data_IF_219750041472
#
_entry.id   IF_219750041472
#
_cell.length_a   1.000
_cell.length_b   1.000
_cell.length_c   1.000
_cell.angle_alpha   90.00
_cell.angle_beta   90.00
_cell.angle_gamma   90.00
#
_symmetry.space_group_name_H-M   'P 1'
#
loop_
_entity.id
_entity.type
_entity.pdbx_description
1 polymer ?
#
# COMPACT_ATOMS: atom_id res chain seq x y z
N UNK A 1 -5.01 -23.89 -15.21
CA UNK A 1 -4.93 -22.85 -14.09
C UNK A 1 -4.58 -21.60 -14.37
N UNK A 2 -3.04 -21.24 -14.79
CA UNK A 2 -2.80 -20.07 -14.68
C UNK A 2 -3.83 -18.81 -15.58
N UNK A 3 -3.99 -19.70 -16.57
CA UNK A 3 -5.29 -19.01 -17.78
C UNK A 3 -6.40 -18.60 -17.27
N UNK A 4 -7.06 -19.22 -16.24
CA UNK A 4 -8.53 -19.10 -15.56
C UNK A 4 -8.05 -17.74 -14.59
N UNK A 5 -6.88 -18.01 -13.78
CA UNK A 5 -6.22 -16.66 -12.93
C UNK A 5 -5.80 -15.87 -13.50
N UNK A 6 -5.28 -15.48 -14.96
CA UNK A 6 -5.12 -14.35 -15.84
C UNK A 6 -6.56 -13.78 -15.94
N UNK A 7 -7.47 -14.30 -16.33
CA UNK A 7 -9.33 -14.25 -16.57
C UNK A 7 -9.67 -13.96 -14.93
N UNK A 8 -9.26 -14.30 -14.48
CA UNK A 8 -10.11 -13.20 -13.06
C UNK A 8 -9.25 -12.21 -12.51
N UNK A 9 -8.17 -12.25 -13.04
CA UNK A 9 -7.24 -11.08 -12.39
C UNK A 9 -7.89 -9.78 -13.58
N UNK A 10 -7.59 -10.00 -15.03
CA UNK A 10 -8.23 -9.38 -15.80
C UNK A 10 -9.70 -8.60 -15.17
N UNK A 11 -10.88 -9.39 -14.92
CA UNK A 11 -12.04 -9.18 -14.47
C UNK A 11 -12.14 -8.07 -12.77
N UNK A 12 -11.43 -8.67 -11.66
CA UNK A 12 -10.82 -8.31 -10.75
C UNK A 12 -10.05 -7.13 -10.61
N UNK A 13 -8.87 -7.17 -11.66
CA UNK A 13 -8.37 -5.18 -11.37
C UNK A 13 -9.00 -4.47 -12.56
N UNK A 14 -9.92 -4.85 -13.40
CA UNK A 14 -10.80 -4.25 -14.34
C UNK A 14 -9.89 -3.49 -15.39
N UNK A 15 -9.12 -4.61 -15.97
CA UNK A 15 -8.15 -4.49 -17.02
C UNK A 15 -8.43 -4.07 -18.36
N UNK A 16 -10.18 -3.99 -18.38
CA UNK A 16 -10.78 -3.82 -19.82
C UNK A 16 -11.43 -2.69 -19.77
N UNK A 17 -11.98 -1.85 -20.73
CA UNK A 17 -13.03 -0.61 -21.20
C UNK A 17 -14.28 -1.19 -20.51
N UNK A 18 -14.50 -2.14 -20.11
CA UNK A 18 -16.21 -2.11 -20.14
C UNK A 18 -15.67 -2.61 -18.67
N UNK A 19 -15.23 -2.77 -17.87
CA UNK A 19 -14.87 -2.64 -16.91
C UNK A 19 -14.42 -2.11 -15.80
N UNK A 20 -13.90 -1.14 -16.66
CA UNK A 20 -12.85 0.44 -15.54
C UNK A 20 -14.65 0.72 -15.02
N UNK A 21 -13.45 1.68 -14.08
CA UNK A 21 -14.14 2.56 -12.94
C UNK A 21 -14.86 3.47 -13.27
N UNK A 22 -16.27 4.03 -13.34
CA UNK A 22 -16.28 5.04 -13.81
C UNK A 22 -16.89 6.28 -13.14
N UNK A 23 -17.62 5.29 -11.36
CA UNK A 23 -17.55 6.40 -10.49
C UNK A 23 -16.68 6.55 -9.13
N UNK A 24 -17.05 7.47 -8.06
CA UNK A 24 -16.42 7.64 -7.17
C UNK A 24 -16.24 6.55 -6.16
N UNK A 25 -17.50 6.51 -6.09
CA UNK A 25 -18.03 5.05 -5.06
C UNK A 25 -17.78 3.90 -5.61
N UNK A 26 -17.43 3.82 -7.10
CA UNK A 26 -16.64 2.24 -7.57
C UNK A 26 -15.59 2.25 -7.39
N UNK A 27 -14.64 3.54 -6.96
CA UNK A 27 -13.10 3.95 -6.82
C UNK A 27 -13.33 3.22 -5.52
N UNK A 28 -13.91 3.75 -4.55
CA UNK A 28 -13.73 3.51 -2.63
C UNK A 28 -13.94 2.18 -2.46
N UNK A 29 -15.24 1.31 -3.39
CA UNK A 29 -15.78 0.31 -2.54
C UNK A 29 -14.43 -1.01 -3.95
N UNK A 30 -14.06 -0.86 -4.55
CA UNK A 30 -12.59 -1.26 -5.26
C UNK A 30 -11.47 -1.13 -3.81
N UNK A 31 -11.07 -0.40 -3.66
CA UNK A 31 -10.07 -0.54 -2.96
C UNK A 31 -10.75 -1.40 -1.63
N UNK A 32 -11.77 -0.78 -0.98
CA UNK A 32 -12.46 -1.72 0.03
C UNK A 32 -12.18 -3.32 0.26
N UNK A 33 -12.92 -3.40 -1.49
CA UNK A 33 -13.19 -4.94 -1.89
C UNK A 33 -11.62 -5.57 -2.05
N UNK A 34 -10.27 -5.08 -2.66
CA UNK A 34 -9.28 -5.65 -3.17
C UNK A 34 -8.69 -5.77 -1.89
N UNK A 35 -8.47 -4.57 -0.81
CA UNK A 35 -8.16 -4.68 0.07
C UNK A 35 -6.55 -3.39 0.11
N UNK A 36 -5.63 -3.94 -0.83
CA UNK A 36 -4.34 -3.41 -1.29
C UNK A 36 -4.43 -3.05 -2.97
N UNK A 37 -4.39 -1.74 -3.01
CA UNK A 37 -4.40 -1.77 -4.37
C UNK A 37 -3.43 -0.66 -4.81
N UNK A 38 -2.32 -0.97 -5.57
CA UNK A 38 -1.14 -0.13 -5.76
C UNK A 38 -2.13 0.83 -6.63
N UNK A 39 -1.25 2.18 -6.54
CA UNK A 39 -1.65 3.58 -6.89
C UNK A 39 -1.40 3.15 -8.73
N UNK A 40 0.16 3.16 -9.16
CA UNK A 40 0.63 2.91 -10.33
C UNK A 40 -0.21 1.11 -10.88
N UNK A 41 0.41 0.63 -11.82
CA UNK A 41 0.37 -0.71 -12.45
C UNK A 41 1.96 -0.59 -12.34
N UNK A 42 2.24 -2.22 -12.84
CA UNK A 42 3.27 -2.52 -13.05
C UNK A 42 4.11 -3.41 -12.05
N UNK A 43 3.31 -4.14 -11.58
CA UNK A 43 3.15 -5.30 -9.95
C UNK A 43 1.75 -6.28 -10.18
N UNK A 44 2.45 -6.97 -9.27
CA UNK A 44 0.99 -7.97 -9.29
C UNK A 44 -0.59 -7.36 -8.42
N UNK A 45 -0.35 -6.49 -7.49
CA UNK A 45 -1.69 -6.08 -7.17
C UNK A 45 -2.21 -5.13 -8.07
N UNK A 46 -3.70 -5.10 -7.99
CA UNK A 46 -4.68 -4.23 -8.40
C UNK A 46 -4.18 -2.84 -8.86
N UNK A 47 -4.34 -1.93 -9.70
CA UNK A 47 -3.92 -0.99 -9.77
C UNK A 47 -4.73 0.35 -9.59
N UNK A 48 -4.60 1.62 -9.14
CA UNK A 48 -6.07 2.88 -9.02
C UNK A 48 -5.86 3.33 -10.53
N UNK A 49 -4.78 3.21 -11.00
CA UNK A 49 -5.10 3.86 -12.44
C UNK A 49 -5.24 2.88 -13.60
N UNK A 50 -4.76 1.39 -13.44
CA UNK A 50 -5.22 0.76 -14.54
C UNK A 50 -6.62 0.54 -14.26
N UNK A 51 -7.07 0.18 -13.17
CA UNK A 51 -8.31 -0.22 -13.00
C UNK A 51 -9.74 1.38 -13.90
N UNK A 52 -9.11 2.06 -13.49
CA UNK A 52 -9.53 3.66 -13.95
C UNK A 52 -9.81 3.91 -15.57
N UNK A 53 -8.45 3.68 -16.40
CA UNK A 53 -8.46 3.82 -17.78
C UNK A 53 -8.79 2.34 -18.22
N UNK A 54 -8.96 1.40 -17.49
CA UNK A 54 -9.72 -0.09 -18.39
C UNK A 54 -8.22 -0.87 -18.53
N UNK A 55 -7.32 -0.78 -18.59
CA UNK A 55 -6.25 -1.15 -19.10
C UNK A 55 -5.50 -1.89 -18.11
N UNK A 56 -4.70 -3.21 -19.09
CA UNK A 56 -3.29 -3.46 -18.28
C UNK A 56 -2.34 -2.52 -18.32
N UNK A 57 -1.11 -3.02 -17.59
CA UNK A 57 0.29 -2.84 -17.94
C UNK A 57 0.76 -3.42 -18.89
N UNK A 58 1.72 -3.15 -19.79
CA UNK A 58 2.22 -3.75 -20.54
C UNK A 58 3.70 -2.89 -20.84
N UNK A 59 5.06 -3.61 -20.83
CA UNK A 59 6.43 -3.36 -20.95
C UNK A 59 6.51 -2.50 -22.60
N UNK A 60 6.12 -2.68 -23.33
CA UNK A 60 6.10 -1.93 -24.68
C UNK A 60 4.69 -0.90 -25.02
N UNK A 61 3.37 -1.48 -24.28
CA UNK A 61 2.27 -0.37 -24.34
C UNK A 61 2.42 0.91 -23.45
N UNK A 62 1.94 2.22 -24.01
CA UNK A 62 2.07 3.02 -22.74
C UNK A 62 0.58 3.04 -22.01
N UNK A 63 1.04 2.24 -21.44
CA UNK A 63 -0.45 1.66 -19.84
C UNK A 63 -0.52 2.79 -19.01
N UNK A 64 0.20 3.92 -18.50
CA UNK A 64 -0.10 5.21 -18.32
C UNK A 64 0.58 6.01 -19.48
N UNK A 65 -0.02 7.02 -20.20
CA UNK A 65 0.52 7.10 -21.36
C UNK A 65 1.26 8.96 -20.69
N UNK A 66 1.14 8.99 -20.00
CA UNK A 66 1.77 10.38 -19.06
C UNK A 66 1.06 11.25 -18.13
N UNK A 67 1.68 12.08 -17.59
CA UNK A 67 0.78 12.98 -16.44
C UNK A 67 -0.57 13.64 -17.22
N UNK A 68 -0.89 13.30 -18.74
CA UNK A 68 -2.08 13.86 -19.58
C UNK A 68 -3.18 12.97 -19.07
N UNK A 69 -3.08 11.93 -18.79
CA UNK A 69 -4.18 10.46 -18.43
C UNK A 69 -4.54 11.18 -17.24
N UNK A 70 -3.73 12.09 -16.63
CA UNK A 70 -4.09 12.51 -15.34
C UNK A 70 -5.15 13.49 -14.60
N UNK A 71 -5.29 14.26 -16.38
CA UNK A 71 -6.20 15.46 -16.40
C UNK A 71 -6.91 15.41 -16.82
N UNK A 72 -6.54 14.51 -17.85
CA UNK A 72 -7.84 14.36 -19.00
C UNK A 72 -8.88 13.01 -18.62
N UNK A 73 -8.80 12.46 -18.09
CA UNK A 73 -9.81 11.32 -17.49
C UNK A 73 -10.94 11.69 -16.87
N UNK A 74 -11.87 11.86 -16.55
CA UNK A 74 -13.02 12.37 -15.53
C UNK A 74 -13.80 11.08 -15.14
N UNK A 75 -13.74 10.81 -13.80
CA UNK A 75 -15.03 10.22 -13.14
C UNK A 75 -15.24 11.10 -12.40
N UNK A 76 -16.75 10.67 -12.39
CA UNK A 76 -17.81 11.56 -11.71
C UNK A 76 -18.13 12.91 -12.30
N UNK A 77 -17.07 12.97 -13.03
CA UNK A 77 -16.83 14.46 -13.90
C UNK A 77 -15.52 15.74 -13.61
N UNK A 78 -15.42 14.53 -12.29
CA UNK A 78 -13.99 14.97 -12.01
C UNK A 78 -12.91 14.55 -12.45
N UNK A 79 -10.88 14.92 -12.69
CA UNK A 79 -10.04 14.64 -12.67
C UNK A 79 -9.61 13.40 -11.80
N UNK A 80 -8.86 12.59 -12.19
CA UNK A 80 -8.36 11.82 -11.64
C UNK A 80 -7.68 12.30 -10.57
N UNK A 81 -6.69 13.59 -10.88
CA UNK A 81 -6.03 13.98 -9.66
C UNK A 81 -6.72 14.26 -8.77
N UNK A 82 -7.95 14.65 -8.48
CA UNK A 82 -8.56 14.98 -7.57
C UNK A 82 -9.79 13.86 -7.02
N UNK A 83 -10.16 13.02 -7.54
CA UNK A 83 -10.51 11.62 -6.95
C UNK A 83 -8.90 10.82 -6.38
N UNK A 84 -7.91 10.85 -6.63
CA UNK A 84 -6.70 10.52 -5.76
C UNK A 84 -6.78 11.31 -4.41
N UNK A 85 -6.78 12.83 -4.60
CA UNK A 85 -6.60 13.69 -3.66
C UNK A 85 -7.79 13.21 -2.45
N UNK A 86 -8.79 12.70 -2.77
CA UNK A 86 -10.00 13.04 -2.07
C UNK A 86 -9.77 10.90 -1.77
N UNK A 87 -9.49 10.55 -2.47
CA UNK A 87 -8.82 8.45 -1.32
C UNK A 87 -7.64 8.95 -0.30
N UNK A 88 -6.87 9.75 -0.77
CA UNK A 88 -5.69 9.83 -0.10
C UNK A 88 -6.49 10.41 1.44
N UNK A 89 -7.02 11.65 1.22
CA UNK A 89 -7.93 12.18 2.59
C UNK A 89 -8.52 11.39 3.43
N UNK A 90 -9.52 10.13 2.79
CA UNK A 90 -10.23 9.26 3.74
C UNK A 90 -9.74 8.88 4.97
N UNK A 91 -10.36 9.29 5.95
CA UNK A 91 -10.00 8.03 7.15
C UNK A 91 -10.16 6.76 7.04
N UNK A 92 -10.90 6.25 6.65
CA UNK A 92 -11.04 4.84 5.74
C UNK A 92 -9.82 4.12 5.01
N UNK A 93 -9.13 5.40 4.46
CA UNK A 93 -7.99 4.60 3.54
C UNK A 93 -6.80 5.11 4.13
N UNK A 94 -5.74 3.89 4.08
CA UNK A 94 -4.33 5.26 3.98
C UNK A 94 -3.44 5.13 2.70
N UNK A 95 -3.16 5.99 2.38
CA UNK A 95 -1.90 5.93 1.35
C UNK A 95 -0.88 5.94 2.16
N UNK A 96 0.45 4.79 1.89
CA UNK A 96 1.77 4.03 2.24
C UNK A 96 2.68 3.45 0.98
N UNK A 97 3.62 3.49 1.63
CA UNK A 97 4.69 2.97 0.71
C UNK A 97 5.16 1.38 1.00
N UNK A 98 4.18 0.90 1.64
CA UNK A 98 4.15 -0.74 2.10
C UNK A 98 4.44 -1.53 1.05
N UNK A 99 3.82 -1.46 -0.11
CA UNK A 99 4.23 -2.73 -0.99
C UNK A 99 5.09 -2.36 -1.93
N UNK A 100 6.12 -3.23 -2.33
CA UNK A 100 7.53 -2.45 -2.78
C UNK A 100 8.12 -1.37 -3.32
N UNK A 101 7.91 -0.65 -2.12
CA UNK A 101 8.12 0.85 -1.66
C UNK A 101 7.56 1.75 -2.78
N UNK A 102 6.29 1.30 -3.22
CA UNK A 102 5.54 2.06 -4.33
C UNK A 102 4.29 2.49 -3.26
N UNK A 103 3.57 4.01 -3.39
CA UNK A 103 2.46 4.42 -3.61
C UNK A 103 1.30 3.67 -3.48
N UNK A 104 0.31 2.82 -2.39
CA UNK A 104 -0.40 1.52 -2.12
C UNK A 104 -1.50 2.63 -1.30
N UNK A 105 -2.41 2.26 -1.69
CA UNK A 105 -4.05 2.27 -1.30
C UNK A 105 -4.23 1.32 -0.44
N UNK A 106 -4.39 1.27 0.96
CA UNK A 106 -4.79 0.14 1.64
C UNK A 106 -6.19 0.76 2.85
N UNK A 107 -6.94 -0.58 2.55
CA UNK A 107 -8.06 -0.67 3.11
C UNK A 107 -7.78 -0.64 4.67
N UNK A 108 -9.25 -0.06 5.46
CA UNK A 108 -9.30 0.06 6.64
C UNK A 108 -9.30 -1.39 7.26
N UNK A 109 -10.12 -2.23 6.22
CA UNK A 109 -10.11 -3.80 6.50
C UNK A 109 -8.73 -4.89 6.85
N UNK A 110 -8.03 -3.79 6.24
CA UNK A 110 -6.47 -4.99 6.23
C UNK A 110 -5.67 -3.97 7.87
N UNK A 111 -6.05 -2.64 8.85
CA UNK A 111 -5.40 -2.96 9.23
C UNK A 111 -4.94 -3.43 10.53
N UNK A 112 -6.63 -4.41 11.29
CA UNK A 112 -6.03 -5.69 11.83
C UNK A 112 -4.79 -6.45 11.44
N UNK A 113 -5.20 -6.32 10.37
CA UNK A 113 -4.04 -7.58 9.74
C UNK A 113 -2.59 -6.98 10.04
N UNK A 114 -2.25 -6.01 9.65
CA UNK A 114 -1.11 -5.11 10.05
C UNK A 114 -0.88 -4.46 10.81
N UNK A 115 -1.30 -3.86 12.08
CA UNK A 115 -1.24 -3.58 13.29
C UNK A 115 -0.21 -4.69 14.33
N UNK A 116 -0.27 -5.68 14.11
CA UNK A 116 0.59 -7.01 15.04
C UNK A 116 2.01 -6.37 14.40
N UNK A 117 1.59 -6.57 12.65
CA UNK A 117 3.61 -6.41 11.92
C UNK A 117 3.89 -5.26 12.26
N UNK A 118 3.26 -4.13 12.37
CA UNK A 118 3.94 -2.52 12.45
C UNK A 118 4.10 -2.34 13.85
N UNK A 119 3.44 -3.00 15.34
CA UNK A 119 3.91 -3.30 16.32
C UNK A 119 5.05 -4.21 16.54
N UNK A 120 5.06 -5.11 16.22
CA UNK A 120 6.60 -5.60 15.70
C UNK A 120 7.63 -4.96 15.57
N UNK A 121 7.81 -4.61 14.43
CA UNK A 121 8.96 -3.67 13.72
C UNK A 121 9.06 -2.29 14.64
N UNK A 122 7.73 -1.77 15.62
CA UNK A 122 8.39 -0.95 16.62
C UNK A 122 9.48 -0.92 18.06
N UNK A 123 8.83 -2.62 17.88
CA UNK A 123 9.57 -3.23 18.94
C UNK A 123 11.27 -2.68 18.94
N UNK A 124 11.14 -4.10 17.73
CA UNK A 124 12.59 -3.91 16.96
C UNK A 124 12.98 -2.26 16.93
N UNK A 125 12.71 -1.19 16.50
CA UNK A 125 13.08 0.16 16.82
C UNK A 125 13.27 0.59 18.33
N UNK A 126 12.28 0.01 19.13
CA UNK A 126 12.63 0.60 20.28
C UNK A 126 13.84 -0.09 21.00
N UNK A 127 14.02 -1.34 20.83
CA UNK A 127 15.52 -1.78 21.29
C UNK A 127 16.67 -1.44 20.08
N UNK A 128 16.85 -0.60 19.02
CA UNK A 128 17.86 -0.34 18.51
C UNK A 128 18.35 -1.34 17.36
N UNK A 129 17.32 -2.43 17.41
CA UNK A 129 17.72 -3.36 16.29
C UNK A 129 17.77 -3.41 14.92
N UNK A 130 16.80 -1.88 14.55
CA UNK A 130 16.44 -1.47 13.46
C UNK A 130 16.45 0.15 13.20
N UNK A 131 16.67 0.84 12.03
CA UNK A 131 16.45 2.33 11.47
C UNK A 131 17.91 2.46 12.40
N UNK A 132 18.03 3.39 11.38
CA UNK A 132 18.91 4.68 12.03
C UNK A 132 18.58 6.09 13.23
N UNK A 133 19.46 6.62 13.82
CA UNK A 133 19.27 7.65 14.67
C UNK A 133 18.54 8.54 14.23
N UNK A 134 18.64 8.94 13.19
CA UNK A 134 17.58 10.18 12.64
C UNK A 134 16.18 9.50 12.51
N UNK A 135 16.03 8.26 11.54
CA UNK A 135 14.50 7.76 11.63
C UNK A 135 14.09 7.24 12.51
N UNK A 136 14.84 7.25 14.19
CA UNK A 136 14.12 7.16 15.40
C UNK A 136 14.01 8.76 15.74
N UNK A 137 14.73 9.72 15.78
CA UNK A 137 14.70 11.20 16.31
C UNK A 137 13.28 11.34 15.66
N UNK A 138 12.82 11.03 13.92
CA UNK A 138 12.08 11.25 13.01
C UNK A 138 10.65 10.33 13.66
N UNK A 139 10.41 9.31 14.15
CA UNK A 139 9.88 8.81 14.16
C UNK A 139 9.28 9.26 15.57
N UNK A 140 10.32 9.64 16.76
CA UNK A 140 9.96 10.41 18.16
C UNK A 140 9.57 11.66 18.07
N UNK A 141 9.67 12.48 16.99
CA UNK A 141 9.10 13.77 17.23
C UNK A 141 7.89 13.57 16.46
N UNK A 142 7.44 12.97 15.27
CA UNK A 142 6.12 12.81 14.85
C UNK A 142 5.15 12.07 15.91
N UNK A 143 5.28 11.18 16.53
CA UNK A 143 4.98 10.71 18.10
C UNK A 143 4.60 11.56 19.14
N UNK A 144 5.54 12.96 19.05
CA UNK A 144 5.17 13.60 20.27
C UNK A 144 4.03 14.38 20.12
N UNK A 145 4.23 14.84 18.61
CA UNK A 145 3.25 15.88 18.15
C UNK A 145 2.03 15.61 17.47
N UNK A 146 1.86 14.30 17.65
CA UNK A 146 0.65 13.16 17.04
C UNK A 146 0.39 13.45 15.62
N UNK A 147 0.55 15.03 14.39
CA UNK A 147 0.26 15.51 13.85
C UNK A 147 1.55 16.34 13.25
N UNK A 148 2.20 16.53 12.02
CA UNK A 148 3.19 17.48 11.94
C UNK A 148 3.35 17.48 10.58
N UNK A 149 3.37 18.64 9.67
CA UNK A 149 3.46 19.12 8.57
C UNK A 149 4.96 18.76 8.13
N UNK A 150 5.36 18.06 7.00
CA UNK A 150 6.77 18.29 6.40
C UNK A 150 7.70 19.16 6.43
N UNK A 151 7.42 20.54 6.18
CA UNK A 151 8.25 21.76 6.40
C UNK A 151 8.09 22.12 8.37
N UNK A 152 7.59 21.87 8.94
CA UNK A 152 7.43 22.35 10.53
C UNK A 152 8.54 21.19 10.99
N UNK A 153 7.94 20.09 10.72
CA UNK A 153 9.09 18.80 10.92
C UNK A 153 10.54 19.13 10.69
N UNK A 154 10.86 19.18 9.75
CA UNK A 154 12.51 19.35 9.19
C UNK A 154 13.07 20.57 9.87
N UNK A 155 12.09 21.88 10.12
CA UNK A 155 12.79 22.95 11.11
C UNK A 155 12.45 22.20 12.79
N UNK A 156 11.81 21.61 13.37
CA UNK A 156 12.07 21.42 14.62
C UNK A 156 13.33 20.18 14.62
N UNK A 157 13.71 19.40 13.88
CA UNK A 157 14.73 18.61 13.86
C UNK A 157 16.04 19.33 13.20
N UNK A 158 16.16 20.87 13.10
CA UNK A 158 17.19 21.59 12.59
C UNK A 158 17.74 20.81 10.94
N UNK A 159 16.86 20.77 10.64
CA UNK A 159 17.15 19.52 8.97
C UNK A 159 16.31 20.61 7.56
N UNK A 160 16.28 21.97 7.83
CA UNK A 160 15.89 22.84 6.86
C UNK A 160 17.18 23.25 5.60
N UNK A 161 18.51 22.74 6.17
CA UNK A 161 19.24 22.67 4.95
C UNK A 161 18.81 21.85 3.69
N UNK A 162 19.47 21.95 2.93
CA UNK A 162 19.61 21.84 1.08
C UNK A 162 20.32 20.27 0.91
N UNK A 163 21.25 20.03 1.90
CA UNK A 163 22.24 19.04 2.09
C UNK A 163 21.70 18.06 2.72
N UNK A 164 20.62 18.18 3.59
CA UNK A 164 20.27 17.58 4.26
C UNK A 164 18.53 16.85 3.64
N UNK A 165 18.40 17.09 2.03
CA UNK A 165 17.13 16.94 2.32
C UNK A 165 16.81 15.36 1.64
N UNK A 166 17.77 15.08 0.54
CA UNK A 166 18.04 13.78 0.28
C UNK A 166 17.86 12.42 1.57
N UNK A 167 18.98 12.76 2.26
CA UNK A 167 18.47 12.47 3.64
C UNK A 167 17.17 11.80 4.72
N UNK A 168 17.07 13.23 5.01
CA UNK A 168 15.28 13.33 5.46
C UNK A 168 14.25 12.98 4.96
N UNK A 169 14.44 12.53 3.33
CA UNK A 169 13.31 11.98 2.70
C UNK A 169 13.70 10.80 2.71
N UNK A 170 14.64 10.17 2.24
CA UNK A 170 14.80 8.76 2.81
C UNK A 170 14.62 8.28 3.89
N UNK A 171 14.92 8.75 4.87
CA UNK A 171 14.22 8.86 6.35
C UNK A 171 12.85 8.09 6.51
N UNK A 172 11.89 9.61 5.86
CA UNK A 172 10.58 9.37 6.11
C UNK A 172 10.05 7.98 5.01
N UNK A 173 10.82 8.33 3.97
CA UNK A 173 10.14 6.89 2.96
C UNK A 173 10.53 6.01 3.54
N UNK A 174 11.79 6.01 4.10
CA UNK A 174 12.02 4.12 4.67
C UNK A 174 11.08 3.67 6.19
N UNK A 175 10.57 5.03 7.18
CA UNK A 175 9.69 4.79 8.03
C UNK A 175 8.22 3.98 7.45
N UNK A 176 7.62 5.16 6.33
CA UNK A 176 6.87 4.58 5.86
C UNK A 176 6.97 3.19 5.06
N UNK A 177 7.86 2.64 4.41
CA UNK A 177 7.89 0.96 4.27
C UNK A 177 7.65 0.39 5.19
N UNK A 178 7.87 0.74 6.10
CA UNK A 178 7.69 -0.08 7.40
C UNK A 178 6.07 0.45 8.00
N UNK A 179 5.55 1.51 7.50
CA UNK A 179 4.05 1.62 7.65
C UNK A 179 4.23 2.52 9.03
N UNK A 180 5.11 2.20 9.87
CA UNK A 180 5.39 3.19 11.39
C UNK A 180 4.84 4.36 11.21
N UNK A 181 4.85 5.32 10.22
CA UNK A 181 3.99 6.51 9.73
C UNK A 181 3.54 6.49 8.62
N UNK A 182 2.55 7.17 8.71
CA UNK A 182 1.67 7.28 7.50
C UNK A 182 1.38 9.27 7.23
N UNK A 183 1.63 9.40 5.73
CA UNK A 183 1.97 11.33 5.24
C UNK A 183 0.25 10.89 4.44
N UNK A 184 -0.75 12.06 4.75
CA UNK A 184 -1.42 12.16 3.91
C UNK A 184 -1.15 13.84 3.31
N UNK A 185 -1.24 14.37 2.10
CA UNK A 185 -1.18 15.47 1.60
C UNK A 185 -2.01 16.30 1.99
N UNK A 186 -1.06 17.74 2.42
CA UNK A 186 -1.65 18.73 3.59
C UNK A 186 -2.90 19.40 2.12
N UNK A 187 -4.47 19.38 2.60
CA UNK A 187 -5.52 19.95 1.80
C UNK A 187 -5.13 21.74 1.85
N UNK A 188 -4.30 22.54 2.44
CA UNK A 188 -4.71 23.62 2.53
C UNK A 188 -2.88 23.73 2.54
N UNK A 189 -2.52 24.06 1.46
CA UNK A 189 -0.82 24.14 1.27
C UNK A 189 -0.71 25.75 1.44
N UNK A 190 -0.07 25.91 2.23
CA UNK A 190 0.83 27.01 2.42
C UNK A 190 1.70 28.18 1.10
N UNK A 191 2.77 27.05 1.65
CA UNK A 191 3.83 27.99 0.56
C UNK A 191 4.58 26.72 0.33
N UNK A 192 4.47 25.65 0.26
CA UNK A 192 5.47 24.67 -0.44
C UNK A 192 4.04 23.15 -1.09
N UNK A 193 3.71 23.68 -2.37
CA UNK A 193 2.95 22.39 -3.06
C UNK A 193 3.23 21.64 -2.94
N UNK A 194 2.77 20.19 -2.05
CA UNK A 194 2.73 18.98 -2.01
C UNK A 194 3.45 18.65 -0.66
N UNK A 195 3.19 19.38 0.26
CA UNK A 195 3.74 18.95 1.81
C UNK A 195 3.15 18.11 2.46
N UNK A 196 3.31 16.84 3.09
CA UNK A 196 2.73 16.19 3.82
C UNK A 196 2.46 16.40 5.32
N UNK A 197 1.38 15.95 5.63
CA UNK A 197 0.84 15.79 7.08
C UNK A 197 1.17 14.26 7.59
N UNK A 198 2.09 14.29 8.44
CA UNK A 198 2.65 13.07 9.11
C UNK A 198 2.03 12.70 10.56
N UNK A 199 1.74 11.25 10.30
CA UNK A 199 0.87 11.02 11.96
C UNK A 199 1.86 8.96 11.99
N UNK A 200 1.82 8.98 12.94
CA UNK A 200 2.38 7.57 13.50
C UNK A 200 1.69 6.64 13.29
N UNK A 201 1.41 5.58 12.82
CA UNK A 201 0.48 3.96 12.77
C UNK A 201 -0.79 4.71 13.75
N UNK A 202 -0.59 4.40 14.67
CA UNK A 202 -1.65 4.67 16.20
C UNK A 202 -2.44 5.46 16.05
N UNK A 203 -1.74 6.79 16.21
CA UNK A 203 -2.41 8.09 15.77
C UNK A 203 -3.55 8.07 14.35
N UNK A 204 -3.35 7.36 13.21
CA UNK A 204 -4.20 7.29 12.52
C UNK A 204 -5.05 6.54 12.11
N UNK A 205 -4.66 5.17 12.97
CA UNK A 205 -5.45 3.98 12.50
C UNK A 205 -6.26 3.50 14.13
N UNK A 206 -6.28 4.88 15.28
CA UNK A 206 -6.72 4.97 16.49
C UNK A 206 -7.93 3.98 16.69
N UNK A 207 -8.98 4.40 15.75
CA UNK A 207 -10.63 3.94 15.36
C UNK A 207 -11.09 2.90 14.65
N UNK A 208 -9.91 2.15 14.26
CA UNK A 208 -10.21 0.96 13.14
C UNK A 208 -9.32 -0.53 13.64
N UNK A 209 -8.98 -0.44 14.87
CA UNK A 209 -7.61 -1.66 15.34
C UNK A 209 -8.65 -1.71 16.56
N UNK A 210 -8.56 -3.12 16.33
CA UNK A 210 -9.47 -4.10 17.64
C UNK A 210 -8.15 -4.45 19.00
N UNK A 211 -7.96 -4.08 20.25
CA UNK A 211 -6.56 -4.33 20.94
C UNK A 211 -6.39 -5.73 21.04
N UNK A 212 -7.59 -6.89 20.78
CA UNK A 212 -6.84 -8.08 20.41
C UNK A 212 -6.83 -8.12 18.90
N UNK A 213 -5.42 -8.18 18.96
CA UNK A 213 -4.73 -8.35 17.58
C UNK A 213 -4.20 -9.96 17.17
N UNK A 214 -4.00 -10.85 16.36
CA UNK A 214 -3.44 -12.12 16.37
C UNK A 214 -2.09 -11.41 16.59
N UNK A 215 -1.25 -12.70 16.69
CA UNK A 215 0.07 -13.18 17.00
C UNK A 215 1.01 -12.60 15.86
N UNK A 216 2.26 -11.95 15.35
CA UNK A 216 3.49 -11.55 14.68
C UNK A 216 2.59 -12.79 13.22
N UNK A 217 3.50 -13.80 13.92
CA UNK A 217 3.53 -14.73 12.80
C UNK A 217 1.87 -14.64 11.84
N UNK A 218 0.86 -15.08 12.43
CA UNK A 218 -0.41 -15.30 12.07
C UNK A 218 -0.80 -13.68 11.36
N UNK A 219 -0.73 -12.95 12.07
CA UNK A 219 -1.06 -11.67 11.07
C UNK A 219 -0.07 -11.88 10.00
N UNK A 220 1.09 -11.91 9.76
CA UNK A 220 2.03 -12.17 8.79
C UNK A 220 1.38 -13.39 7.40
N UNK A 221 1.05 -14.18 8.17
CA UNK A 221 0.50 -15.35 7.14
C UNK A 221 -0.89 -14.77 6.85
N UNK A 222 -1.86 -14.35 7.13
CA UNK A 222 -2.99 -13.35 7.09
C UNK A 222 -2.54 -11.98 6.02
N UNK A 223 -1.73 -11.43 5.92
CA UNK A 223 -0.94 -10.16 5.09
C UNK A 223 -0.80 -11.40 3.83
N UNK A 224 0.14 -12.04 3.70
CA UNK A 224 0.55 -12.64 2.58
C UNK A 224 -0.64 -13.61 1.95
N UNK A 225 -1.51 -14.07 2.37
CA UNK A 225 -2.62 -14.55 2.11
C UNK A 225 -3.67 -13.43 1.09
N UNK A 226 -3.91 -12.61 1.95
CA UNK A 226 -4.71 -11.33 1.23
C UNK A 226 -3.84 -10.63 0.25
N UNK A 227 -2.79 -10.78 0.68
CA UNK A 227 -1.97 -10.07 -0.82
C UNK A 227 -2.09 -10.86 -1.69
N UNK A 228 -1.80 -12.25 -1.77
CA UNK A 228 -1.70 -13.23 -2.98
C UNK A 228 -3.27 -13.15 -3.35
N UNK A 229 -4.38 -13.30 -2.70
CA UNK A 229 -5.91 -13.19 -3.10
C UNK A 229 -6.02 -11.87 -3.74
N UNK A 230 -5.77 -9.97 -3.55
CA UNK A 230 -5.54 -9.16 -3.76
C UNK A 230 -4.97 -9.49 -5.59
N UNK A 231 -3.82 -10.38 -5.91
CA UNK A 231 -2.75 -10.10 -6.77
C UNK A 231 -3.79 -11.26 -7.87
N UNK A 232 -4.47 -11.97 -7.45
CA UNK A 232 -4.86 -13.19 -7.97
C UNK A 232 -4.09 -14.24 -8.13
N UNK A 233 -2.82 -13.47 -8.98
CA UNK A 233 -2.25 -14.51 -9.92
C UNK A 233 -0.36 -13.70 -9.48
N UNK A 234 0.52 -14.49 -9.01
CA UNK A 234 1.69 -14.02 -7.85
C UNK A 234 2.70 -14.12 -8.80
N UNK A 235 3.84 -13.33 -9.39
CA UNK A 235 5.03 -14.59 -9.35
C UNK A 235 5.57 -14.55 -7.95
N UNK A 236 6.13 -15.57 -7.86
CA UNK A 236 6.17 -16.58 -6.63
C UNK A 236 7.78 -15.77 -6.07
N UNK A 237 8.77 -15.85 -7.16
CA UNK A 237 10.25 -15.27 -7.17
C UNK A 237 10.18 -13.64 -6.52
N UNK A 238 9.07 -12.85 -6.83
CA UNK A 238 9.08 -11.51 -6.50
C UNK A 238 8.28 -11.48 -5.04
N UNK A 239 8.09 -12.52 -4.00
CA UNK A 239 7.20 -12.73 -2.76
C UNK A 239 8.00 -12.23 -2.17
N UNK A 240 8.64 -11.80 -1.76
CA UNK A 240 10.49 -11.35 -0.90
C UNK A 240 10.72 -10.46 -1.39
N UNK A 241 10.04 -9.37 -1.97
CA UNK A 241 10.66 -8.14 -2.55
C UNK A 241 8.90 -7.66 -2.14
N UNK A 242 8.39 -7.28 -1.76
CA UNK A 242 6.78 -7.07 -1.43
C UNK A 242 6.79 -6.18 -0.61
N UNK A 243 7.07 -6.61 0.55
CA UNK A 243 7.35 -5.76 1.97
C UNK A 243 8.73 -5.89 2.36
N UNK A 244 9.22 -4.63 3.21
CA UNK A 244 10.46 -4.47 3.84
C UNK A 244 10.89 -5.29 4.81
N UNK A 245 10.01 -6.31 5.53
CA UNK A 245 10.16 -7.14 6.36
C UNK A 245 9.78 -8.06 6.12
N UNK A 246 10.53 -8.99 5.02
CA UNK A 246 10.35 -9.62 4.26
C UNK A 246 11.15 -11.31 4.76
N UNK A 247 11.85 -11.24 5.62
CA UNK A 247 13.11 -12.19 6.57
C UNK A 247 12.14 -13.80 6.94
N UNK A 248 10.64 -13.32 7.63
CA UNK A 248 9.95 -14.88 7.79
C UNK A 248 9.00 -15.05 6.63
N UNK A 249 8.94 -13.99 5.86
CA UNK A 249 7.66 -14.49 4.32
C UNK A 249 7.82 -15.73 3.61
N UNK A 250 9.07 -16.64 3.59
CA UNK A 250 9.15 -18.01 3.33
C UNK A 250 8.80 -18.94 3.58
N UNK A 251 8.91 -18.91 5.18
CA UNK A 251 8.39 -20.47 6.42
C UNK A 251 6.97 -20.21 5.96
N UNK A 252 6.73 -19.17 6.06
CA UNK A 252 5.35 -18.43 6.16
C UNK A 252 4.62 -19.05 4.43
N UNK A 253 4.99 -18.42 3.73
CA UNK A 253 4.62 -18.58 2.33
C UNK A 253 4.52 -20.78 1.77
N UNK A 254 5.34 -21.22 2.31
CA UNK A 254 5.82 -22.53 2.32
C UNK A 254 4.50 -23.18 3.43
N UNK A 255 4.50 -22.58 4.62
CA UNK A 255 3.32 -23.27 5.25
C UNK A 255 1.90 -23.19 4.71
N UNK A 256 1.56 -22.05 4.59
CA UNK A 256 0.24 -21.19 3.76
C UNK A 256 0.26 -22.08 2.19
N UNK A 257 0.98 -22.78 1.76
CA UNK A 257 1.43 -24.02 0.69
C UNK A 257 0.78 -25.23 1.12
N UNK A 258 1.18 -25.59 2.20
CA UNK A 258 0.64 -26.75 2.77
C UNK A 258 -0.49 -26.66 2.99
N UNK A 259 -0.86 -25.88 3.70
CA UNK A 259 -2.71 -25.69 4.38
C UNK A 259 -3.62 -25.32 2.93
N UNK A 260 -3.14 -25.12 1.68
CA UNK A 260 -3.84 -24.56 0.82
C UNK A 260 -4.42 -23.22 0.47
N UNK A 261 -3.75 -22.46 0.93
CA UNK A 261 -4.33 -21.25 1.13
C UNK A 261 -4.45 -20.44 0.08
N UNK A 262 -3.26 -20.77 -0.71
CA UNK A 262 -3.36 -20.51 -2.08
C UNK A 262 -2.34 -21.49 -2.56
N UNK A 263 -1.81 -21.51 -3.92
CA UNK A 263 -1.71 -22.59 -5.06
C UNK A 263 -0.13 -22.37 -5.76
N UNK A 264 0.87 -23.49 -5.41
CA UNK A 264 1.60 -23.05 -6.84
C UNK A 264 1.43 -23.66 -7.87
N UNK A 265 1.92 -23.07 -9.02
CA UNK A 265 1.26 -23.24 -10.59
C UNK A 265 2.79 -22.54 -11.17
N UNK A 266 3.49 -23.66 -11.47
CA UNK A 266 5.31 -23.55 -11.77
C UNK A 266 5.73 -22.15 -11.28
N UNK A 267 6.25 -21.27 -11.82
CA UNK A 267 6.46 -19.92 -11.08
C UNK A 267 6.04 -19.10 -10.47
N UNK A 268 4.53 -19.26 -10.35
CA UNK A 268 3.71 -18.46 -10.05
C UNK A 268 2.85 -18.97 -8.73
N UNK A 269 2.20 -18.26 -7.22
CA UNK A 269 1.46 -18.16 -6.52
C UNK A 269 -0.28 -17.91 -7.14
N UNK A 270 -1.18 -18.75 -6.63
CA UNK A 270 -2.10 -18.22 -7.65
C UNK A 270 -3.45 -18.38 -5.95
N UNK A 271 -4.40 -17.33 -6.02
CA UNK A 271 -5.40 -17.37 -4.92
C UNK A 271 -5.97 -18.82 -5.12
N UNK A 272 -6.29 -19.28 -4.04
CA UNK A 272 -7.48 -20.67 -3.91
C UNK A 272 -8.93 -20.24 -4.34
N UNK A 273 -9.58 -19.01 -4.41
CA UNK A 273 -10.72 -19.02 -5.26
C UNK A 273 -10.40 -18.57 -6.82
N UNK A 274 -9.30 -19.56 -7.02
CA UNK A 274 -9.66 -19.76 -8.49
C UNK A 274 -9.76 -21.28 -8.76
N UNK A 275 -10.21 -22.11 -7.54
CA UNK A 275 -10.91 -23.24 -7.69
C UNK A 275 -12.31 -23.58 -7.65
N UNK A 276 -12.14 -22.74 -6.45
CA UNK A 276 -14.27 -22.47 -6.21
C UNK A 276 -14.89 -22.01 -7.68
N UNK A 277 -14.64 -21.15 -8.70
CA UNK A 277 -15.26 -20.90 -9.41
C UNK A 277 -16.19 -21.40 -10.31
N UNK A 278 -16.14 -22.57 -10.35
CA UNK A 278 -16.92 -24.60 -10.55
C UNK A 278 -18.07 -25.12 -10.00
N UNK A 279 -18.21 -24.62 -8.58
CA UNK A 279 -19.63 -25.02 -8.01
C UNK A 279 -20.57 -24.14 -8.24
#
# INVERSE_FOLDING_TARGET
>A
MIEKAEEIRVREHKLKLSLRLRTREGVYRFIHDEGLVSFLGGNELPSFISAILGRSWKPSAKGFTGWMDWWSVKISGQPVAQISREVEGREDILATRLFRRTKTFVSSRIWPILDPVVKHHRGLVQKGEILSDLEQQLLKTIGGESSIRTDRLRKKLELDGKENNSRFHRALNNLETYALIIGVEDPHPETHLHANIWQTWETRTRSGIDRTGPSYEKALAKLLEKTIDACVLAREDQVRKWFQWSADMEAIKEELLRDEAFLRAGLYLVSSRVRDVNN
#
